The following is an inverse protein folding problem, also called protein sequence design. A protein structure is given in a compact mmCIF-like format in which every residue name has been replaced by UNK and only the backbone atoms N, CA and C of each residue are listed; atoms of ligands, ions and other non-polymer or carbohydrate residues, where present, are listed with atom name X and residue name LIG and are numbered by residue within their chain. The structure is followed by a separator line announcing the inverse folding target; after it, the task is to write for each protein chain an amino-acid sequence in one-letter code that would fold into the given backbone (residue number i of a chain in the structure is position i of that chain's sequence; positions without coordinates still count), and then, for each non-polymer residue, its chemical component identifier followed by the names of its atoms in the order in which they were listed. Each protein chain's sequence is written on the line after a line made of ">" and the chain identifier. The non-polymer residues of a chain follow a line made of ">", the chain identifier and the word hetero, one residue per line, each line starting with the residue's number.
data_IF_988334148169
#
_entry.id   IF_988334148169
#
_cell.length_a   1.000
_cell.length_b   1.000
_cell.length_c   1.000
_cell.angle_alpha   90.00
_cell.angle_beta   90.00
_cell.angle_gamma   90.00
#
_symmetry.space_group_name_H-M   'P 1'
#
loop_
_entity.id
_entity.type
_entity.pdbx_description
1 polymer ?
#
# COMPACT_ATOMS: atom_id res chain seq x y z
N UNK A 1 -2.75 -3.02 -6.48
CA UNK A 1 -2.45 -1.62 -6.42
C UNK A 1 -4.24 -1.36 -6.76
N UNK A 2 -4.54 -0.67 -6.01
CA UNK A 2 -6.18 -0.13 -5.76
C UNK A 2 -5.97 1.40 -5.47
N UNK A 3 -7.11 2.26 -6.19
CA UNK A 3 -7.40 3.60 -6.15
C UNK A 3 -6.88 4.50 -5.23
N UNK A 4 -7.32 4.10 -4.00
CA UNK A 4 -7.92 4.61 -3.25
C UNK A 4 -6.90 4.08 -1.96
N UNK A 5 -6.28 3.12 -2.09
CA UNK A 5 -5.20 2.59 -0.99
C UNK A 5 -4.12 3.61 -0.43
N UNK A 6 -3.59 4.52 -1.18
CA UNK A 6 -2.11 4.91 -0.75
C UNK A 6 -2.56 6.09 -0.07
N UNK A 7 -4.10 6.60 0.27
CA UNK A 7 -4.81 7.64 0.62
C UNK A 7 -5.21 7.62 1.66
N UNK A 8 -4.62 8.68 2.69
CA UNK A 8 -5.55 9.42 3.51
C UNK A 8 -7.32 9.79 3.37
N UNK A 9 -7.93 9.40 4.56
CA UNK A 9 -9.10 9.73 4.53
C UNK A 9 -9.77 11.05 4.32
N UNK A 10 -8.77 11.81 4.46
CA UNK A 10 -9.17 13.23 4.00
C UNK A 10 -8.49 13.52 2.49
N UNK A 11 -7.57 12.68 2.01
CA UNK A 11 -7.14 12.89 0.44
C UNK A 11 -8.50 12.31 -0.35
N UNK A 12 -9.25 10.79 0.18
CA UNK A 12 -9.91 10.11 -0.24
C UNK A 12 -11.04 11.27 -0.44
N UNK A 13 -11.79 11.65 0.40
CA UNK A 13 -12.79 12.39 1.12
C UNK A 13 -12.75 13.98 -0.25
N UNK A 14 -11.44 14.62 -0.39
CA UNK A 14 -10.87 15.56 -1.17
C UNK A 14 -11.36 15.09 -2.89
N UNK A 15 -10.69 13.58 -3.43
CA UNK A 15 -10.78 12.96 -4.57
C UNK A 15 -12.06 12.86 -5.26
N UNK A 16 -13.09 12.20 -4.11
CA UNK A 16 -14.44 11.90 -4.42
C UNK A 16 -14.87 13.20 -4.32
N UNK A 17 -14.92 13.89 -3.74
CA UNK A 17 -15.68 15.63 -4.02
C UNK A 17 -15.08 15.83 -5.54
N UNK A 18 -13.98 15.56 -5.80
CA UNK A 18 -13.80 16.38 -7.27
C UNK A 18 -14.70 15.15 -8.52
N UNK A 19 -14.90 14.36 -8.19
CA UNK A 19 -15.55 13.19 -8.97
C UNK A 19 -16.99 13.86 -9.00
N UNK A 20 -17.28 13.81 -7.67
CA UNK A 20 -18.18 14.20 -7.60
C UNK A 20 -19.17 15.76 -8.77
N UNK A 21 -18.38 16.84 -8.77
CA UNK A 21 -18.17 17.98 -9.49
C UNK A 21 -17.85 17.34 -10.85
N UNK A 22 -17.59 16.71 -11.40
CA UNK A 22 -17.18 16.77 -12.49
C UNK A 22 -17.65 15.43 -13.68
N UNK A 23 -18.93 14.75 -12.59
CA UNK A 23 -19.76 13.84 -13.48
C UNK A 23 -20.64 14.50 -14.10
N UNK A 24 -21.15 14.23 -15.06
CA UNK A 24 -22.32 14.66 -15.37
C UNK A 24 -24.16 13.88 -14.83
N UNK A 25 -25.05 14.69 -14.60
CA UNK A 25 -26.22 14.29 -14.23
C UNK A 25 -26.22 12.68 -14.00
N UNK A 26 -26.50 12.12 -12.94
CA UNK A 26 -26.25 10.43 -13.24
C UNK A 26 -25.49 9.54 -13.72
N UNK A 27 -24.09 10.30 -13.57
CA UNK A 27 -22.86 9.74 -13.50
C UNK A 27 -22.24 9.42 -12.41
N UNK A 28 -21.93 8.23 -13.04
CA UNK A 28 -20.77 7.01 -12.13
C UNK A 28 -19.57 6.95 -12.04
N UNK A 29 -18.22 6.67 -11.31
CA UNK A 29 -17.59 6.19 -11.31
C UNK A 29 -16.98 5.29 -10.73
N UNK A 30 -16.37 4.46 -10.94
CA UNK A 30 -16.09 2.88 -10.85
C UNK A 30 -14.84 3.30 -9.93
N UNK A 31 -14.75 2.20 -8.46
CA UNK A 31 -13.43 2.86 -7.67
C UNK A 31 -12.55 1.15 -7.72
N UNK A 32 -11.76 0.95 -7.57
CA UNK A 32 -11.33 -0.23 -6.88
C UNK A 32 -10.92 0.02 -5.86
N UNK A 33 -11.03 -1.18 -4.25
CA UNK A 33 -10.57 -0.51 -3.77
C UNK A 33 -10.19 -2.37 -2.60
N UNK A 34 -9.46 -2.38 -1.91
CA UNK A 34 -9.11 -3.07 -0.61
C UNK A 34 -10.33 -4.08 0.04
N UNK A 35 -11.12 -5.21 0.24
CA UNK A 35 -12.33 -5.67 1.53
C UNK A 35 -11.47 -5.59 2.31
N UNK A 36 -12.84 -5.56 3.16
CA UNK A 36 -12.10 -6.15 4.59
C UNK A 36 -11.80 -7.71 4.60
N UNK A 37 -12.25 -8.53 3.87
CA UNK A 37 -12.31 -10.23 3.50
C UNK A 37 -10.72 -9.91 3.49
N UNK A 38 -10.15 -8.95 2.38
CA UNK A 38 -8.90 -9.39 2.36
C UNK A 38 -8.01 -8.46 2.91
N UNK A 39 -8.43 -7.47 4.37
CA UNK A 39 -7.78 -7.40 5.15
C UNK A 39 -7.41 -8.45 6.65
N UNK A 40 -8.87 -9.12 6.62
CA UNK A 40 -8.83 -10.26 7.29
C UNK A 40 -7.70 -11.34 7.60
N UNK A 41 -7.49 -11.58 5.87
CA UNK A 41 -6.38 -12.64 5.24
C UNK A 41 -5.18 -12.16 6.04
N UNK A 42 -4.64 -10.75 6.20
CA UNK A 42 -3.44 -10.58 6.59
C UNK A 42 -2.70 -11.24 7.87
N UNK A 43 -1.61 -11.06 8.03
CA UNK A 43 -1.05 -11.45 9.21
C UNK A 43 -0.05 -10.92 9.15
N UNK A 44 0.44 -9.85 10.60
CA UNK A 44 1.46 -9.48 10.68
C UNK A 44 3.01 -10.58 10.55
N UNK A 45 3.78 -10.03 9.98
CA UNK A 45 5.08 -11.01 9.83
C UNK A 45 6.49 -9.94 9.78
N UNK A 46 7.44 -10.61 9.67
CA UNK A 46 8.82 -10.07 9.60
C UNK A 46 9.42 -10.89 8.99
N UNK A 47 10.26 -10.70 7.47
CA UNK A 47 10.81 -11.50 6.70
C UNK A 47 12.04 -10.58 6.36
N UNK A 48 12.89 -11.72 6.04
CA UNK A 48 14.61 -11.07 5.32
C UNK A 48 15.12 -12.09 4.07
N UNK A 49 15.36 -11.51 3.38
CA UNK A 49 15.89 -12.21 2.09
C UNK A 49 16.95 -11.77 1.47
N UNK A 50 17.61 -12.28 0.99
CA UNK A 50 19.12 -12.06 -0.13
C UNK A 50 18.56 -11.81 -1.07
N UNK A 51 18.70 -10.84 -1.57
CA UNK A 51 18.77 -10.37 -3.28
C UNK A 51 19.49 -10.27 -4.13
N UNK A 52 19.64 -11.19 -4.85
CA UNK A 52 19.99 -11.68 -6.55
C UNK A 52 20.71 -10.36 -6.87
N UNK A 53 21.99 -10.53 -7.92
CA UNK A 53 22.22 -9.15 -8.83
C UNK A 53 21.00 -9.17 -9.60
N UNK A 54 20.80 -7.66 -10.52
CA UNK A 54 19.41 -7.29 -10.89
C UNK A 54 17.80 -7.84 -10.37
N UNK A 55 18.29 -7.86 -9.11
CA UNK A 55 16.68 -7.87 -8.45
C UNK A 55 16.24 -6.41 -8.30
N UNK A 56 14.39 -6.60 -8.85
CA UNK A 56 13.42 -5.75 -9.06
C UNK A 56 13.61 -4.24 -8.42
N UNK A 57 14.67 -4.61 -6.86
CA UNK A 57 14.69 -2.89 -5.93
C UNK A 57 16.79 -2.39 -6.72
N UNK A 58 17.40 -3.67 -6.59
CA UNK A 58 18.72 -3.06 -6.95
C UNK A 58 19.35 -4.05 -7.99
N UNK A 59 20.19 -3.28 -8.69
CA UNK A 59 21.47 -3.79 -9.65
C UNK A 59 22.13 -4.56 -9.15
N UNK A 60 22.24 -4.04 -7.57
CA UNK A 60 23.81 -4.86 -7.11
C UNK A 60 22.72 -6.22 -5.94
N UNK A 61 23.68 -6.77 -5.57
CA UNK A 61 23.35 -7.70 -4.30
C UNK A 61 23.08 -6.86 -3.30
N UNK A 62 22.11 -7.32 -2.69
CA UNK A 62 21.25 -6.27 -1.34
C UNK A 62 20.75 -7.48 -0.56
N UNK A 63 20.40 -7.24 0.73
CA UNK A 63 19.86 -7.33 1.80
C UNK A 63 18.10 -6.70 1.94
N UNK A 64 16.74 -7.61 1.47
CA UNK A 64 15.50 -6.90 2.11
C UNK A 64 15.16 -7.60 3.72
N UNK A 65 14.58 -6.19 3.86
CA UNK A 65 13.78 -6.72 5.19
C UNK A 65 12.18 -6.31 5.25
N UNK A 66 11.58 -7.16 4.98
CA UNK A 66 10.14 -6.68 4.97
C UNK A 66 9.45 -7.02 6.48
N UNK A 67 8.81 -5.98 6.70
CA UNK A 67 7.60 -5.92 8.12
C UNK A 67 6.44 -5.85 7.76
N UNK A 68 5.31 -6.09 7.98
CA UNK A 68 4.03 -6.04 7.60
C UNK A 68 3.38 -5.75 9.19
N UNK A 69 3.00 -4.45 9.14
CA UNK A 69 1.74 -3.56 10.56
C UNK A 69 0.52 -3.51 9.98
N UNK A 70 -0.22 -4.18 11.04
CA UNK A 70 -1.74 -4.45 11.05
C UNK A 70 -2.03 -3.53 11.92
N UNK A 71 -3.15 -2.57 11.49
CA UNK A 71 -3.82 -1.61 12.40
C UNK A 71 -5.10 -1.53 11.85
N UNK A 72 -5.93 -2.48 13.39
CA UNK A 72 -7.11 -3.21 13.29
C UNK A 72 -8.14 -2.23 13.20
N UNK A 73 -7.89 -1.07 14.48
CA UNK A 73 -9.04 0.06 14.06
C UNK A 73 -9.26 0.68 12.74
N UNK A 74 -8.39 1.53 12.16
CA UNK A 74 -7.75 2.07 10.92
C UNK A 74 -8.34 1.29 9.69
N UNK A 75 -8.31 0.00 10.22
CA UNK A 75 -8.35 -1.19 9.06
C UNK A 75 -7.53 -0.93 8.02
N UNK A 76 -6.01 -0.33 8.46
CA UNK A 76 -4.69 -0.32 7.41
C UNK A 76 -3.91 -1.29 7.47
N UNK A 77 -3.13 -1.78 6.24
CA UNK A 77 -1.70 -2.49 6.55
C UNK A 77 -0.70 -1.31 6.24
N UNK A 78 0.14 -1.64 6.80
CA UNK A 78 1.73 -0.68 6.59
C UNK A 78 2.67 -2.01 5.83
N UNK A 79 2.90 -1.97 4.85
CA UNK A 79 4.46 -2.98 4.18
C UNK A 79 5.66 -1.98 4.62
N UNK A 80 6.63 -2.04 5.37
CA UNK A 80 7.79 -1.94 5.17
C UNK A 80 9.11 -2.49 4.99
N UNK A 81 9.53 -1.89 3.61
CA UNK A 81 10.92 -2.48 3.21
C UNK A 81 11.89 -1.76 3.50
N UNK A 82 12.74 -2.54 3.98
CA UNK A 82 14.36 -1.86 4.17
C UNK A 82 15.59 -2.83 3.64
N UNK A 83 15.88 -2.09 2.38
CA UNK A 83 16.75 -2.64 1.15
C UNK A 83 18.50 -2.25 1.69
N UNK A 84 19.19 -2.79 2.36
CA UNK A 84 20.61 -2.47 2.53
C UNK A 84 21.64 -3.38 1.21
N UNK A 85 21.97 -2.21 0.71
CA UNK A 85 23.18 -2.19 -0.55
C UNK A 85 24.39 -1.98 0.15
N UNK A 86 25.86 -2.03 -0.58
CA UNK A 86 26.67 -1.88 -0.22
C UNK A 86 27.32 -0.59 0.18
N UNK A 87 26.64 0.76 -0.44
CA UNK A 87 26.68 2.27 -0.45
C UNK A 87 25.70 2.69 0.24
N UNK A 88 24.34 2.65 0.17
CA UNK A 88 23.04 2.93 0.31
C UNK A 88 22.16 1.77 1.22
N UNK A 89 21.24 2.33 2.74
CA UNK A 89 20.19 1.68 2.96
C UNK A 89 18.95 2.54 2.51
N UNK A 90 17.75 2.33 2.11
CA UNK A 90 16.67 2.40 1.35
C UNK A 90 15.34 2.11 2.46
N UNK A 91 14.75 2.68 2.87
CA UNK A 91 13.19 2.19 3.58
C UNK A 91 12.11 2.69 2.47
N UNK A 92 11.48 1.93 2.15
CA UNK A 92 10.01 1.94 1.53
C UNK A 92 8.37 1.86 2.10
N UNK A 93 7.91 2.57 2.20
CA UNK A 93 6.69 2.44 3.04
C UNK A 93 5.63 2.10 1.98
N UNK A 94 4.37 0.76 1.88
CA UNK A 94 3.63 0.85 1.01
C UNK A 94 2.18 0.90 2.41
N UNK A 95 1.80 1.89 2.17
CA UNK A 95 0.23 1.68 3.15
C UNK A 95 -1.19 1.11 1.90
N UNK A 96 -1.97 0.12 2.55
CA UNK A 96 -2.89 -0.29 2.64
C UNK A 96 -4.36 -0.33 2.99
N UNK A 97 -5.24 1.03 2.82
CA UNK A 97 -6.30 1.11 3.24
C UNK A 97 -7.06 -0.16 2.68
N UNK A 98 -8.23 -0.37 3.90
CA UNK A 98 -9.23 -1.31 3.56
C UNK A 98 -10.51 -0.90 3.53
N UNK A 99 -11.70 -1.47 3.01
CA UNK A 99 -13.20 -0.56 2.90
C UNK A 99 -14.26 -1.85 3.04
N UNK A 100 -15.49 -1.59 3.52
CA UNK A 100 -16.34 -1.74 3.47
C UNK A 100 -17.56 -1.89 2.19
N UNK A 101 -17.84 -2.49 2.02
CA UNK A 101 -19.12 -1.89 0.69
C UNK A 101 -19.94 -0.97 1.33
#
# INVERSE_FOLDING_TARGET
>A
MCDLSALSPAQSITLLGKFSQLLEPCGAVELDVYSLTAFDEREEQVLYEAIPLNGFCSANPSYGFYSLFKYENEKVVLEKYTIIETERTRTLYDGLQYFSP
#
